data_IF_022338524174
#
_entry.id   IF_022338524174
#
_cell.length_a   1.000
_cell.length_b   1.000
_cell.length_c   1.000
_cell.angle_alpha   90.00
_cell.angle_beta   90.00
_cell.angle_gamma   90.00
#
_symmetry.space_group_name_H-M   'P 1'
#
loop_
_entity.id
_entity.type
_entity.pdbx_description
1 polymer ?
#
# COMPACT_ATOMS: atom_id res chain seq x y z
N UNK A 1 -36.86 16.04 -6.17
CA UNK A 1 -36.08 15.74 -7.61
C UNK A 1 -34.58 15.49 -7.30
N UNK A 2 -34.00 16.90 -7.10
CA UNK A 2 -32.50 16.86 -6.71
C UNK A 2 -31.95 15.90 -5.92
N UNK A 3 -32.44 16.02 -4.67
CA UNK A 3 -31.82 14.89 -3.96
C UNK A 3 -31.85 13.38 -4.20
N UNK A 4 -33.00 12.99 -4.96
CA UNK A 4 -32.63 11.32 -5.56
C UNK A 4 -31.94 11.63 -6.79
N UNK A 5 -31.70 12.79 -7.38
CA UNK A 5 -30.16 12.58 -8.19
C UNK A 5 -28.80 12.62 -7.63
N UNK A 6 -28.70 13.20 -6.72
CA UNK A 6 -27.14 13.10 -5.54
C UNK A 6 -27.47 12.36 -5.03
N UNK A 7 -28.32 11.45 -4.37
CA UNK A 7 -28.17 10.00 -3.62
C UNK A 7 -27.65 9.17 -4.65
N UNK A 8 -28.33 8.96 -6.15
CA UNK A 8 -27.97 8.17 -6.95
C UNK A 8 -26.32 8.10 -7.93
N UNK A 9 -25.84 9.61 -7.48
CA UNK A 9 -24.65 9.58 -8.01
C UNK A 9 -23.61 9.43 -6.86
N UNK A 10 -23.86 9.52 -5.45
CA UNK A 10 -22.81 9.43 -4.47
C UNK A 10 -22.91 7.97 -4.55
N UNK A 11 -24.35 6.51 -4.82
CA UNK A 11 -23.97 5.82 -4.65
C UNK A 11 -23.39 4.78 -5.82
N UNK A 12 -23.45 5.15 -7.13
CA UNK A 12 -22.20 4.84 -8.02
C UNK A 12 -20.97 5.36 -7.82
N UNK A 13 -20.81 6.62 -7.34
CA UNK A 13 -19.55 6.89 -6.90
C UNK A 13 -18.92 5.86 -5.86
N UNK A 14 -19.46 5.45 -4.71
CA UNK A 14 -19.57 4.53 -3.89
C UNK A 14 -18.60 3.08 -4.07
N UNK A 15 -19.96 2.58 -5.86
CA UNK A 15 -19.20 1.42 -6.55
C UNK A 15 -18.27 1.66 -7.56
N UNK A 16 -17.93 2.38 -7.95
CA UNK A 16 -16.64 2.71 -8.61
C UNK A 16 -15.21 2.12 -7.81
N UNK A 17 -15.51 2.97 -6.35
CA UNK A 17 -14.56 3.38 -5.64
C UNK A 17 -14.20 1.23 -4.99
N UNK A 18 -15.39 1.09 -4.55
CA UNK A 18 -15.41 -0.68 -4.53
C UNK A 18 -14.88 -1.65 -5.56
N UNK A 19 -15.56 -1.11 -6.67
CA UNK A 19 -14.86 -1.67 -7.95
C UNK A 19 -13.34 -1.27 -7.95
N UNK A 20 -12.62 -0.21 -7.96
CA UNK A 20 -11.01 0.01 -7.72
C UNK A 20 -10.56 -1.10 -6.17
N UNK A 21 -10.99 -0.88 -5.43
CA UNK A 21 -10.61 -1.71 -4.69
C UNK A 21 -10.51 -3.14 -4.68
N UNK A 22 -11.30 -3.77 -5.53
CA UNK A 22 -11.12 -5.26 -5.50
C UNK A 22 -10.52 -5.25 -6.67
N UNK A 23 -9.92 -4.59 -7.82
CA UNK A 23 -9.15 -4.48 -9.30
C UNK A 23 -7.75 -4.68 -8.68
N UNK A 24 -7.51 -3.60 -7.48
CA UNK A 24 -6.06 -3.31 -7.06
C UNK A 24 -5.94 -4.46 -6.23
N UNK A 25 -6.61 -5.30 -5.76
CA UNK A 25 -6.14 -6.47 -4.61
C UNK A 25 -5.98 -7.97 -5.53
N UNK A 26 -7.07 -7.83 -6.79
CA UNK A 26 -6.85 -8.76 -7.46
C UNK A 26 -5.44 -8.49 -8.30
N UNK A 27 -5.32 -7.61 -9.23
CA UNK A 27 -4.05 -7.55 -9.61
C UNK A 27 -2.91 -7.74 -8.60
N UNK A 28 -2.53 -7.25 -7.56
CA UNK A 28 -1.69 -7.83 -6.50
C UNK A 28 -1.74 -8.82 -6.53
N UNK A 29 -2.68 -10.08 -5.89
CA UNK A 29 -2.96 -11.25 -5.74
C UNK A 29 -2.21 -11.64 -6.91
N UNK A 30 -2.63 -12.00 -8.22
CA UNK A 30 -2.10 -12.31 -9.55
C UNK A 30 -0.26 -11.83 -9.51
N UNK A 31 0.11 -10.42 -9.49
CA UNK A 31 1.42 -10.40 -9.60
C UNK A 31 1.83 -11.51 -8.43
N UNK A 32 1.51 -11.05 -7.18
CA UNK A 32 2.48 -12.05 -6.14
C UNK A 32 2.86 -13.26 -6.13
N UNK A 33 1.57 -14.14 -6.94
CA UNK A 33 1.55 -15.42 -6.84
C UNK A 33 1.91 -15.99 -8.01
N UNK A 34 1.63 -14.49 -9.09
CA UNK A 34 2.32 -15.32 -11.08
C UNK A 34 3.12 -14.71 -11.68
N UNK A 35 3.23 -13.24 -10.89
CA UNK A 35 4.18 -12.07 -11.96
C UNK A 35 5.62 -11.81 -11.31
N UNK A 36 5.58 -12.30 -10.19
CA UNK A 36 6.82 -11.59 -9.34
C UNK A 36 8.10 -13.10 -9.09
N UNK A 37 9.17 -12.30 -9.42
CA UNK A 37 10.28 -13.41 -9.65
C UNK A 37 10.74 -13.07 -8.05
N UNK A 38 11.25 -14.41 -7.50
CA UNK A 38 11.89 -14.09 -6.43
C UNK A 38 12.84 -13.31 -5.77
N UNK A 39 13.58 -12.37 -6.30
CA UNK A 39 14.17 -11.14 -6.20
C UNK A 39 13.70 -9.96 -6.16
N UNK A 40 12.29 -9.69 -6.04
CA UNK A 40 11.47 -8.92 -6.66
C UNK A 40 10.55 -8.56 -4.88
N UNK A 41 10.20 -7.53 -4.61
CA UNK A 41 9.31 -7.31 -3.41
C UNK A 41 8.12 -7.52 -3.51
N UNK A 42 7.72 -8.63 -2.63
CA UNK A 42 5.70 -8.62 -2.75
C UNK A 42 5.22 -7.07 -2.64
N UNK A 43 4.28 -7.35 -3.31
CA UNK A 43 3.10 -5.57 -3.33
C UNK A 43 2.61 -6.00 -2.32
N UNK A 44 2.16 -4.91 -1.07
CA UNK A 44 1.23 -4.87 -0.68
C UNK A 44 -0.25 -4.70 -0.93
N UNK A 45 -1.04 -4.79 -0.19
CA UNK A 45 -2.73 -4.69 -0.60
C UNK A 45 -3.20 -3.27 0.19
N UNK A 46 -4.00 -2.51 -0.05
CA UNK A 46 -4.74 -1.46 0.97
C UNK A 46 -5.20 -1.90 1.96
N UNK A 47 -4.20 -1.24 2.70
CA UNK A 47 -4.73 -1.51 4.43
C UNK A 47 -5.88 -0.32 5.14
N UNK A 48 -5.81 0.08 4.07
CA UNK A 48 -6.70 1.88 4.74
C UNK A 48 -7.75 2.30 3.64
N UNK A 49 -9.20 2.64 3.05
CA UNK A 49 -10.38 3.02 2.61
C UNK A 49 -9.14 4.16 1.51
N UNK A 50 -9.31 5.12 0.40
CA UNK A 50 -8.31 5.51 -0.20
C UNK A 50 -9.10 7.08 0.17
N UNK A 51 -8.20 7.86 1.01
CA UNK A 51 -8.50 9.06 1.58
C UNK A 51 -8.45 10.13 0.55
N UNK A 52 -9.51 10.82 0.24
CA UNK A 52 -9.82 11.98 -1.00
C UNK A 52 -9.10 13.19 -0.42
N UNK A 53 -9.01 13.37 0.64
CA UNK A 53 -8.79 14.29 1.27
C UNK A 53 -6.68 14.41 1.53
N UNK A 54 -6.22 13.49 1.59
CA UNK A 54 -4.69 13.18 1.47
C UNK A 54 -4.83 13.84 0.15
N UNK A 55 -3.62 15.22 0.61
CA UNK A 55 -2.84 15.64 -0.80
C UNK A 55 -1.86 14.41 -1.18
N UNK A 56 -2.35 13.72 -3.09
CA UNK A 56 -1.32 13.29 -3.32
C UNK A 56 0.42 13.55 -3.07
N UNK A 57 0.85 12.59 -2.61
CA UNK A 57 1.84 12.16 -2.09
C UNK A 57 3.18 12.78 -3.61
N UNK A 58 3.74 13.89 -3.12
CA UNK A 58 4.56 14.19 -4.08
C UNK A 58 5.89 12.85 -4.62
N UNK A 59 6.61 12.96 -5.82
CA UNK A 59 7.06 11.66 -6.04
C UNK A 59 9.07 11.58 -4.72
N UNK A 60 8.97 12.84 -4.41
CA UNK A 60 9.93 12.78 -3.07
C UNK A 60 9.38 12.94 -2.28
N UNK A 61 8.57 13.06 -1.87
CA UNK A 61 8.18 12.15 -0.56
C UNK A 61 7.77 10.76 -0.43
N UNK A 62 7.47 10.44 -1.48
CA UNK A 62 7.53 8.30 -1.64
C UNK A 62 8.79 7.88 -1.18
N UNK A 63 9.58 8.84 -2.14
CA UNK A 63 10.89 8.12 -1.99
C UNK A 63 11.71 8.41 -0.45
N UNK A 64 11.53 9.38 0.29
CA UNK A 64 11.82 9.70 1.53
C UNK A 64 11.04 8.88 2.39
N UNK A 65 9.90 8.24 2.32
CA UNK A 65 9.29 7.04 2.81
C UNK A 65 9.90 5.70 2.92
N UNK A 66 10.54 5.38 1.54
CA UNK A 66 11.04 4.21 1.24
C UNK A 66 11.98 4.02 1.63
N UNK A 67 13.44 5.00 1.82
CA UNK A 67 14.43 5.56 2.13
C UNK A 67 14.39 5.46 4.02
N UNK A 68 13.34 5.96 4.61
CA UNK A 68 13.02 5.88 5.83
C UNK A 68 12.89 4.37 6.35
N UNK A 69 11.90 3.68 5.50
CA UNK A 69 11.69 2.43 5.90
C UNK A 69 12.75 1.43 5.86
N UNK A 70 13.64 1.50 5.00
CA UNK A 70 15.16 0.73 4.78
C UNK A 70 16.26 1.12 5.62
N UNK A 71 15.76 2.24 6.11
CA UNK A 71 16.81 2.27 7.12
C UNK A 71 16.79 2.03 8.85
N UNK A 72 15.57 1.99 8.63
CA UNK A 72 14.55 1.29 9.99
C UNK A 72 14.91 -0.57 10.25
N UNK A 73 14.59 -0.91 8.80
CA UNK A 73 14.97 -2.36 8.26
C UNK A 73 16.62 -2.66 8.49
N UNK A 74 17.10 -2.03 8.51
CA UNK A 74 18.48 -2.24 8.50
C UNK A 74 18.97 -1.86 10.06
N UNK A 75 18.61 -1.21 11.13
CA UNK A 75 18.59 -0.70 12.26
C UNK A 75 18.34 -2.07 12.97
N UNK A 76 17.02 -2.36 12.73
CA UNK A 76 16.67 -3.71 13.17
C UNK A 76 17.35 -5.27 13.06
N UNK A 77 17.69 -5.27 11.93
CA UNK A 77 18.74 -6.16 11.66
C UNK A 77 20.09 -6.32 12.28
N UNK A 78 20.82 -4.72 12.23
CA UNK A 78 21.72 -4.64 13.02
C UNK A 78 21.36 -4.95 14.46
N UNK A 79 20.53 -4.75 15.36
CA UNK A 79 20.17 -4.90 16.38
C UNK A 79 19.95 -6.53 16.88
N UNK A 80 19.44 -7.51 15.59
CA UNK A 80 19.45 -8.73 15.51
C UNK A 80 21.02 -9.55 15.94
N UNK A 81 21.76 -9.11 14.73
CA UNK A 81 23.16 -9.08 14.56
C UNK A 81 23.64 -9.06 16.35
N UNK A 82 23.73 -8.13 16.60
CA UNK A 82 24.35 -7.38 17.96
C UNK A 82 23.93 -8.64 18.90
N UNK A 83 22.70 -8.80 19.23
CA UNK A 83 21.84 -9.96 20.14
C UNK A 83 22.57 -10.96 19.95
N UNK A 84 22.93 -11.81 18.90
CA UNK A 84 23.52 -13.04 18.20
C UNK A 84 24.97 -13.08 18.63
N UNK A 85 25.50 -12.38 18.56
CA UNK A 85 26.95 -11.95 18.80
C UNK A 85 27.69 -12.16 20.29
N UNK A 86 26.24 -11.27 21.28
CA UNK A 86 26.62 -11.86 22.46
C UNK A 86 25.99 -13.23 23.45
N UNK A 87 25.42 -13.85 22.22
CA UNK A 87 24.92 -15.06 22.83
C UNK A 87 26.04 -16.51 22.20
N UNK A 88 27.22 -15.75 21.78
CA UNK A 88 28.11 -16.57 21.48
C UNK A 88 29.88 -16.67 22.29
#
# INVERSE_FOLDING_TARGET
MEKIKIEKEIDNVNAWLIGLYIYDGVNKALYNNFGRKESQPVLSYMEKPIDFNEKPKTQEEIERENILKVEEQIRERNKQIKEMLKNK
#
